data_IF_431632500557
#
_entry.id   IF_431632500557
#
_cell.length_a   1.000
_cell.length_b   1.000
_cell.length_c   1.000
_cell.angle_alpha   90.00
_cell.angle_beta   90.00
_cell.angle_gamma   90.00
#
_symmetry.space_group_name_H-M   'P 1'
#
loop_
_entity.id
_entity.type
_entity.pdbx_description
1 polymer ?
#
# COMPACT_ATOMS: atom_id res chain seq x y z
N UNK A 1 -1.38 -18.96 3.63
CA UNK A 1 -2.12 -18.21 2.29
C UNK A 1 -3.50 -17.88 2.54
N UNK A 2 -4.49 -18.36 3.17
CA UNK A 2 -5.75 -18.11 3.59
C UNK A 2 -5.90 -16.33 4.43
N UNK A 3 -4.99 -16.12 5.25
CA UNK A 3 -5.32 -15.27 6.06
C UNK A 3 -4.49 -13.90 5.32
N UNK A 4 -3.51 -13.93 4.79
CA UNK A 4 -3.21 -12.98 3.40
C UNK A 4 -3.86 -12.78 2.49
N UNK A 5 -4.83 -13.57 1.70
CA UNK A 5 -6.10 -13.23 0.79
C UNK A 5 -6.68 -12.41 1.30
N UNK A 6 -7.00 -12.62 2.28
CA UNK A 6 -7.97 -12.28 3.47
C UNK A 6 -7.36 -10.41 3.74
N UNK A 7 -6.62 -10.03 4.02
CA UNK A 7 -6.08 -8.56 3.89
C UNK A 7 -6.01 -8.00 3.02
N UNK A 8 -5.50 -8.82 1.64
CA UNK A 8 -5.23 -7.74 0.37
C UNK A 8 -6.90 -7.28 0.46
N UNK A 9 -7.71 -8.73 0.35
CA UNK A 9 -9.58 -8.22 -0.16
C UNK A 9 -10.09 -7.23 0.96
N UNK A 10 -9.46 -7.19 2.33
CA UNK A 10 -9.83 -5.81 3.41
C UNK A 10 -9.47 -4.44 2.42
N UNK A 11 -8.16 -4.40 1.83
CA UNK A 11 -7.24 -3.51 1.71
C UNK A 11 -8.27 -3.28 0.46
N UNK A 12 -8.26 -3.80 -0.37
CA UNK A 12 -9.48 -3.75 -1.84
C UNK A 12 -10.60 -3.06 -1.87
N UNK A 13 -11.22 -3.62 -0.36
CA UNK A 13 -12.29 -2.69 -0.01
C UNK A 13 -12.05 -1.86 0.31
N UNK A 14 -11.79 -1.38 1.69
CA UNK A 14 -11.27 -0.26 2.14
C UNK A 14 -11.12 1.33 0.80
N UNK A 15 -9.94 0.69 -0.10
CA UNK A 15 -9.94 1.75 -0.91
C UNK A 15 -11.07 1.65 -2.21
N UNK A 16 -11.95 0.94 -2.39
CA UNK A 16 -13.11 1.08 -2.81
C UNK A 16 -14.20 1.96 -2.23
N UNK A 17 -14.17 1.70 -1.15
CA UNK A 17 -15.59 2.68 -0.24
C UNK A 17 -14.77 4.31 0.14
N UNK A 18 -13.75 4.90 -0.97
CA UNK A 18 -13.19 5.76 -0.61
C UNK A 18 -14.14 6.90 -1.57
N UNK A 19 -14.67 7.43 -1.04
CA UNK A 19 -15.85 8.51 -1.96
C UNK A 19 -15.09 9.14 -3.13
N UNK A 20 -15.56 9.44 -4.15
CA UNK A 20 -14.97 9.85 -5.21
C UNK A 20 -16.01 11.55 -5.69
N UNK A 21 -16.80 11.32 -5.02
CA UNK A 21 -17.69 12.67 -5.13
C UNK A 21 -17.30 13.40 -4.38
N UNK A 22 -16.64 13.24 -3.50
CA UNK A 22 -15.71 14.33 -2.31
C UNK A 22 -14.95 14.76 -2.56
N UNK A 23 -14.16 14.61 -3.47
CA UNK A 23 -12.79 14.75 -4.52
C UNK A 23 -13.00 15.28 -5.73
N UNK A 24 -11.89 15.78 -5.95
CA UNK A 24 -10.83 16.65 -7.04
C UNK A 24 -11.28 15.23 -8.07
N UNK A 25 -11.20 15.15 -8.88
CA UNK A 25 -11.10 14.26 -9.83
C UNK A 25 -10.06 14.42 -11.15
N UNK A 26 -8.78 14.84 -10.54
CA UNK A 26 -7.99 15.18 -11.51
C UNK A 26 -6.20 14.50 -10.96
N UNK A 27 -5.42 14.14 -12.34
CA UNK A 27 -4.48 13.31 -11.51
C UNK A 27 -3.68 14.56 -11.02
N UNK A 28 -4.17 15.47 -11.67
CA UNK A 28 -3.16 16.88 -10.88
C UNK A 28 -3.09 17.13 -9.28
N UNK A 29 -4.71 16.63 -8.67
CA UNK A 29 -4.63 16.68 -7.43
C UNK A 29 -4.62 15.92 -6.72
N UNK A 30 -3.75 14.56 -7.38
CA UNK A 30 -3.37 13.55 -6.68
C UNK A 30 -3.10 13.31 -5.03
N UNK A 31 -2.10 14.72 -4.48
CA UNK A 31 -2.53 14.75 -3.37
C UNK A 31 -3.41 14.80 -2.44
N UNK A 32 -4.43 15.03 -2.80
CA UNK A 32 -5.69 15.62 -1.40
C UNK A 32 -6.37 13.92 -1.36
N UNK A 33 -5.89 12.76 -2.27
CA UNK A 33 -6.14 11.34 -2.15
C UNK A 33 -5.58 10.77 -1.05
N UNK A 34 -3.78 11.16 -1.31
CA UNK A 34 -2.71 10.64 0.18
C UNK A 34 -3.93 10.56 1.38
N UNK A 35 -3.87 11.52 1.71
CA UNK A 35 -4.59 11.26 3.35
C UNK A 35 -5.68 9.99 3.34
N UNK A 36 -6.65 10.19 2.37
CA UNK A 36 -7.35 9.24 2.73
C UNK A 36 -7.16 7.70 2.36
N UNK A 37 -6.41 7.57 1.31
CA UNK A 37 -5.61 6.54 0.91
C UNK A 37 -4.73 5.77 2.68
N UNK A 38 -4.21 6.42 2.68
CA UNK A 38 -3.41 5.96 3.81
C UNK A 38 -4.00 6.15 5.05
N UNK A 39 -5.05 6.83 5.06
CA UNK A 39 -5.94 6.51 7.05
C UNK A 39 -7.28 5.56 6.28
N UNK A 40 -7.49 4.86 4.83
CA UNK A 40 -8.15 3.68 4.91
C UNK A 40 -7.09 2.70 5.17
N UNK A 41 -6.41 2.59 4.45
CA UNK A 41 -5.61 1.32 4.84
C UNK A 41 -5.38 0.96 6.30
N UNK A 42 -4.69 2.09 7.12
CA UNK A 42 -4.20 2.16 8.33
C UNK A 42 -5.18 2.01 9.19
N UNK A 43 -6.62 2.61 8.65
CA UNK A 43 -7.97 1.50 9.61
C UNK A 43 -7.99 -0.12 10.05
N UNK A 44 -7.54 -0.27 8.68
CA UNK A 44 -8.00 -2.16 8.13
C UNK A 44 -7.17 -2.79 9.38
N UNK A 45 -5.76 -2.20 8.94
CA UNK A 45 -4.34 -2.77 10.27
C UNK A 45 -4.35 -2.59 11.62
N UNK A 46 -5.05 -1.30 12.16
CA UNK A 46 -5.55 -1.36 13.48
C UNK A 46 -7.10 -2.36 13.75
N UNK A 47 -7.86 -2.66 12.88
CA UNK A 47 -8.83 -3.33 13.10
C UNK A 47 -8.18 -4.73 13.11
N UNK A 48 -6.93 -5.20 12.40
CA UNK A 48 -6.81 -6.91 12.47
C UNK A 48 -5.30 -6.33 13.69
N UNK A 49 -5.41 -5.38 14.54
CA UNK A 49 -4.55 -5.43 16.12
C UNK A 49 -3.38 -5.07 15.63
N UNK A 50 -2.74 -4.60 14.37
CA UNK A 50 -1.16 -4.46 14.45
C UNK A 50 -1.01 -3.14 14.65
N UNK A 51 0.45 -2.71 15.09
CA UNK A 51 0.90 -1.57 14.80
C UNK A 51 1.16 -0.72 13.66
N UNK A 52 0.48 0.44 13.40
CA UNK A 52 0.47 0.89 12.04
C UNK A 52 1.34 2.27 12.10
N UNK A 53 2.32 2.25 11.32
CA UNK A 53 2.87 2.90 11.32
C UNK A 53 2.88 4.23 9.56
N UNK A 54 2.48 5.05 10.04
CA UNK A 54 2.28 6.23 8.77
C UNK A 54 2.23 7.47 8.84
N UNK A 55 3.11 8.38 8.04
CA UNK A 55 2.35 9.73 8.41
C UNK A 55 1.49 10.13 7.79
N UNK A 56 0.94 11.71 8.80
CA UNK A 56 -0.49 12.21 8.04
C UNK A 56 -1.80 10.90 8.73
N UNK A 57 -1.70 10.38 9.49
CA UNK A 57 -2.66 9.71 10.23
C UNK A 57 -3.10 10.29 11.24
N UNK A 58 -4.19 10.24 12.14
CA UNK A 58 -4.59 10.40 13.70
C UNK A 58 -4.08 9.06 14.40
N UNK A 59 -3.47 9.73 15.06
CA UNK A 59 -2.86 8.78 16.46
C UNK A 59 -4.34 7.99 17.04
N UNK A 60 -3.58 7.14 17.59
CA UNK A 60 -4.78 6.18 18.37
C UNK A 60 -4.28 4.97 18.92
N UNK A 61 -4.11 4.79 20.17
CA UNK A 61 -3.88 3.47 21.29
C UNK A 61 -4.77 2.56 22.00
N UNK A 62 -4.82 1.51 21.31
CA UNK A 62 -6.05 0.62 22.14
C UNK A 62 -4.85 -0.74 22.50
N UNK A 63 -3.88 -0.65 23.24
CA UNK A 63 -3.31 -1.64 23.69
C UNK A 63 -2.46 -2.38 22.82
N UNK A 64 -2.92 -3.77 21.99
CA UNK A 64 -2.05 -4.11 20.89
C UNK A 64 -2.36 -3.29 19.89
N UNK A 65 -3.50 -2.85 19.55
CA UNK A 65 -3.42 -1.91 17.76
C UNK A 65 -2.97 -0.56 18.23
N UNK A 66 -1.80 -0.38 17.81
CA UNK A 66 -1.95 1.49 17.57
C UNK A 66 -1.99 1.80 16.14
N UNK A 67 -2.02 3.34 15.91
CA UNK A 67 -1.57 4.07 14.65
C UNK A 67 -0.93 5.10 15.76
N UNK A 68 0.35 4.97 14.34
CA UNK A 68 1.38 6.16 15.23
C UNK A 68 1.73 6.81 13.77
N UNK A 69 1.53 8.03 14.22
CA UNK A 69 1.95 9.50 13.43
C UNK A 69 3.43 9.68 12.64
N UNK A 70 4.31 8.67 12.42
CA UNK A 70 5.63 8.49 12.09
C UNK A 70 5.48 7.09 10.79
N UNK A 71 6.57 7.89 9.57
CA UNK A 71 6.73 6.76 8.91
C UNK A 71 8.12 5.69 9.71
N UNK A 72 7.71 4.57 9.47
CA UNK A 72 8.38 3.41 10.05
C UNK A 72 9.06 2.58 8.24
N UNK A 73 10.61 2.89 7.91
CA UNK A 73 10.77 2.48 6.89
C UNK A 73 10.26 2.78 5.52
N UNK A 74 9.00 2.62 5.38
CA UNK A 74 8.01 3.03 4.23
C UNK A 74 7.11 4.08 4.90
N UNK A 75 6.56 3.92 3.55
CA UNK A 75 4.73 5.41 4.02
C UNK A 75 4.40 4.52 4.49
N UNK A 76 3.70 3.18 4.61
CA UNK A 76 3.35 2.81 5.82
C UNK A 76 3.71 1.52 6.30
N UNK A 77 3.99 0.98 7.19
CA UNK A 77 3.98 -0.09 7.81
C UNK A 77 3.11 -0.26 8.94
N UNK A 78 3.19 -2.26 8.92
CA UNK A 78 2.00 -2.74 9.93
C UNK A 78 3.17 -3.93 10.71
N UNK A 79 3.48 -3.36 11.57
CA UNK A 79 4.28 -4.15 12.29
C UNK A 79 3.01 -5.35 13.55
N UNK A 80 3.44 -6.61 13.52
CA UNK A 80 2.85 -7.44 14.39
C UNK A 80 4.32 -7.44 15.82
N UNK A 81 3.43 -7.58 17.23
CA UNK A 81 4.31 -8.15 18.21
C UNK A 81 3.58 -9.04 18.88
N UNK A 82 4.45 -9.93 19.95
CA UNK A 82 4.23 -10.83 20.68
C UNK A 82 4.21 -10.41 22.12
N UNK A 83 3.36 -10.93 22.87
CA UNK A 83 3.12 -10.31 24.35
C UNK A 83 2.62 -8.53 24.34
N UNK A 84 2.78 -8.21 25.90
CA UNK A 84 1.93 -7.40 25.99
C UNK A 84 2.63 -6.00 26.88
N UNK A 85 2.37 -5.04 26.81
CA UNK A 85 2.87 -3.71 27.34
C UNK A 85 4.74 -3.45 26.57
N UNK A 86 5.46 -2.72 27.95
CA UNK A 86 6.03 -2.78 27.16
C UNK A 86 7.54 -3.58 27.20
N UNK A 87 7.49 -5.10 27.14
CA UNK A 87 8.22 -5.97 27.26
C UNK A 87 7.78 -6.84 25.85
N UNK A 88 6.80 -6.11 25.05
CA UNK A 88 6.23 -6.82 23.70
C UNK A 88 7.16 -6.85 22.98
N UNK A 89 7.93 -8.00 22.47
CA UNK A 89 8.51 -8.32 21.47
C UNK A 89 8.10 -8.18 19.63
N UNK A 90 8.73 -7.32 18.69
CA UNK A 90 8.98 -7.43 17.57
C UNK A 90 8.68 -8.49 16.59
N UNK A 91 7.98 -9.14 15.87
CA UNK A 91 7.57 -10.07 15.56
C UNK A 91 7.78 -10.65 13.93
N UNK A 92 7.00 -9.35 13.12
CA UNK A 92 7.44 -9.61 11.40
C UNK A 92 6.66 -8.06 11.28
N UNK A 93 7.28 -7.38 9.39
CA UNK A 93 6.31 -7.15 9.00
C UNK A 93 5.52 -7.62 8.01
N UNK A 94 4.37 -6.86 8.73
CA UNK A 94 2.76 -7.81 8.30
C UNK A 94 3.06 -7.13 6.54
N UNK A 95 3.08 -5.77 6.64
CA UNK A 95 2.90 -4.80 5.86
C UNK A 95 3.76 -3.92 5.49
N UNK A 96 4.08 -3.66 4.25
CA UNK A 96 4.81 -2.60 3.56
C UNK A 96 4.19 -1.84 2.46
N UNK A 97 4.52 -0.59 2.17
CA UNK A 97 3.45 0.08 1.77
C UNK A 97 4.04 1.12 1.00
N UNK A 98 4.33 1.56 -0.24
CA UNK A 98 4.89 3.12 -0.82
C UNK A 98 3.62 3.43 -1.83
N UNK A 99 3.29 4.63 -1.52
CA UNK A 99 2.33 5.01 -2.23
C UNK A 99 2.94 6.40 -3.53
N UNK A 100 2.66 6.16 -4.43
CA UNK A 100 3.48 6.98 -5.36
C UNK A 100 2.52 7.70 -6.25
N UNK A 101 1.62 9.03 -5.71
CA UNK A 101 0.66 9.79 -6.85
C UNK A 101 1.45 11.33 -7.25
N UNK A 102 2.23 10.81 -8.00
CA UNK A 102 2.84 11.90 -8.38
C UNK A 102 2.55 12.72 -9.57
N UNK A 103 2.62 14.06 -9.78
CA UNK A 103 2.09 14.50 -10.51
C UNK A 103 2.59 15.29 -11.86
N UNK A 104 3.93 14.88 -11.50
CA UNK A 104 5.36 15.00 -12.66
C UNK A 104 4.90 14.79 -13.79
N UNK A 105 5.50 14.97 -15.01
CA UNK A 105 5.64 14.45 -16.02
C UNK A 105 6.19 13.26 -16.32
N UNK A 106 6.20 11.79 -16.98
CA UNK A 106 6.47 11.38 -17.76
C UNK A 106 7.62 11.99 -18.20
N UNK A 107 8.77 10.70 -18.51
CA UNK A 107 9.03 9.51 -17.93
C UNK A 107 9.73 9.86 -15.99
N UNK A 108 9.57 10.55 -15.77
CA UNK A 108 10.09 10.51 -14.24
C UNK A 108 9.02 9.90 -13.42
N UNK A 109 7.72 10.40 -13.47
CA UNK A 109 6.38 9.95 -12.70
C UNK A 109 6.69 8.39 -12.42
N UNK A 110 6.81 7.61 -13.82
CA UNK A 110 6.96 6.13 -13.86
C UNK A 110 7.86 5.71 -13.30
N UNK A 111 9.31 6.22 -13.02
CA UNK A 111 11.04 5.84 -12.59
C UNK A 111 10.29 6.30 -11.16
N UNK A 112 9.75 7.09 -10.59
CA UNK A 112 9.43 7.01 -9.15
C UNK A 112 8.71 5.60 -8.74
N UNK A 113 7.68 5.33 -9.61
CA UNK A 113 6.71 4.36 -8.73
C UNK A 113 8.00 3.04 -9.10
N UNK A 114 8.42 2.85 -10.36
CA UNK A 114 9.52 1.93 -10.08
C UNK A 114 10.61 1.51 -9.02
N UNK A 115 11.00 2.86 -8.60
CA UNK A 115 12.19 2.91 -7.57
C UNK A 115 11.24 2.92 -6.43
N UNK A 116 10.38 3.35 -6.10
CA UNK A 116 9.56 2.86 -4.55
C UNK A 116 9.37 1.23 -4.71
N UNK A 117 8.62 0.67 -5.86
CA UNK A 117 8.22 -0.83 -6.09
C UNK A 117 9.75 -1.86 -5.80
N UNK A 118 10.17 -1.01 -6.15
CA UNK A 118 11.98 -1.96 -5.83
C UNK A 118 12.23 -1.86 -4.64
N UNK A 119 11.83 -0.94 -3.34
CA UNK A 119 12.27 -0.54 -1.92
C UNK A 119 11.17 -2.02 -1.75
N UNK A 120 10.29 -1.89 -2.20
CA UNK A 120 8.92 -3.00 -1.62
C UNK A 120 9.72 -4.25 -1.94
N UNK A 121 10.56 -4.84 -3.22
CA UNK A 121 10.84 -6.12 -3.79
C UNK A 121 12.08 -6.56 -2.60
N UNK A 122 12.52 -6.06 -2.47
CA UNK A 122 13.47 -6.28 -1.09
C UNK A 122 12.96 -6.65 0.46
N UNK A 123 11.96 -5.68 0.45
CA UNK A 123 11.42 -5.89 1.79
C UNK A 123 10.97 -7.09 2.75
N UNK A 124 11.00 -7.52 3.98
CA UNK A 124 10.78 -8.70 4.35
C UNK A 124 9.09 -8.42 5.02
N UNK A 125 8.23 -8.05 4.10
CA UNK A 125 6.90 -8.25 4.10
C UNK A 125 5.84 -9.38 3.94
N UNK A 126 5.10 -9.79 4.86
CA UNK A 126 3.88 -10.59 3.81
C UNK A 126 3.34 -10.42 3.35
N UNK A 127 2.65 -8.90 3.25
CA UNK A 127 2.29 -8.83 2.18
C UNK A 127 2.92 -7.22 1.65
N UNK A 128 3.35 -7.06 0.27
CA UNK A 128 3.56 -5.97 -0.33
C UNK A 128 2.69 -4.96 -0.89
N UNK A 129 2.00 -3.68 -0.54
CA UNK A 129 1.37 -2.76 -1.27
C UNK A 129 2.36 -1.49 -1.74
N UNK A 130 1.86 -1.22 -3.25
CA UNK A 130 2.10 -0.31 -3.94
C UNK A 130 0.80 0.49 -4.38
N UNK A 131 1.06 1.70 -4.15
CA UNK A 131 -0.66 2.36 -4.63
C UNK A 131 0.06 3.16 -5.55
N UNK A 132 -0.42 3.52 -6.96
CA UNK A 132 0.03 4.93 -8.24
C UNK A 132 -1.46 4.99 -8.82
N UNK A 133 -1.18 5.48 -9.84
CA UNK A 133 -2.28 6.44 -10.44
C UNK A 133 -1.83 6.46 -12.16
N UNK A 134 -2.64 6.62 -12.79
CA UNK A 134 -2.75 6.61 -14.33
C UNK A 134 -3.70 6.86 -14.86
N UNK A 135 -3.93 7.87 -16.33
CA UNK A 135 -4.76 7.95 -16.79
C UNK A 135 -5.72 7.47 -17.83
N UNK A 136 -5.11 6.20 -17.87
CA UNK A 136 -6.28 5.07 -18.81
C UNK A 136 -5.84 3.26 -17.95
N UNK A 137 -6.88 3.08 -18.43
CA UNK A 137 -6.75 1.33 -17.98
C UNK A 137 -5.94 0.34 -18.74
N UNK A 138 -5.69 0.80 -20.11
CA UNK A 138 -4.63 -0.31 -20.80
C UNK A 138 -3.52 0.21 -20.37
N UNK A 139 -3.08 1.69 -19.89
CA UNK A 139 -1.46 1.73 -19.86
C UNK A 139 -1.33 1.34 -18.15
N UNK A 140 -2.55 1.20 -17.41
CA UNK A 140 -2.74 0.56 -16.15
C UNK A 140 -1.99 -0.66 -16.24
N UNK A 141 -2.80 -1.50 -16.70
CA UNK A 141 -2.97 -3.01 -17.00
C UNK A 141 -1.11 -3.26 -17.35
N UNK A 142 -0.80 -2.56 -18.52
CA UNK A 142 0.23 -3.04 -19.15
C UNK A 142 1.39 -2.52 -17.88
N UNK A 143 1.32 -1.54 -17.36
CA UNK A 143 2.15 -1.07 -15.90
C UNK A 143 1.98 -2.12 -14.70
N UNK A 144 1.29 -3.15 -14.76
CA UNK A 144 0.78 -4.17 -13.31
C UNK A 144 1.90 -5.04 -13.96
N UNK A 145 1.93 -5.37 -15.62
CA UNK A 145 2.65 -6.36 -16.18
C UNK A 145 4.37 -6.31 -16.16
N UNK A 146 4.71 -4.90 -16.23
CA UNK A 146 5.98 -4.27 -15.91
C UNK A 146 6.55 -5.12 -14.67
N UNK A 147 5.57 -4.31 -13.55
CA UNK A 147 5.64 -4.78 -12.18
C UNK A 147 6.01 -6.32 -11.99
N UNK A 148 5.18 -6.83 -12.25
CA UNK A 148 5.23 -8.18 -12.23
C UNK A 148 5.76 -8.79 -12.74
N UNK A 149 6.63 -8.41 -14.08
CA UNK A 149 7.76 -9.14 -14.66
C UNK A 149 9.31 -8.96 -13.35
N UNK A 150 9.09 -7.72 -13.31
CA UNK A 150 10.50 -7.56 -12.31
C UNK A 150 10.76 -8.41 -10.97
N UNK A 151 9.24 -8.67 -10.23
CA UNK A 151 9.65 -9.65 -9.30
C UNK A 151 10.16 -10.87 -9.94
N UNK A 152 9.27 -11.59 -10.96
CA UNK A 152 10.01 -12.48 -11.49
C UNK A 152 11.20 -12.86 -11.97
N UNK A 153 11.78 -11.84 -12.42
CA UNK A 153 13.27 -11.79 -12.72
C UNK A 153 14.07 -11.24 -11.40
N UNK A 154 13.15 -11.04 -9.98
CA UNK A 154 14.55 -10.59 -8.94
C UNK A 154 14.67 -12.10 -8.71
N UNK A 155 16.63 -11.86 -8.00
CA UNK A 155 17.59 -13.05 -8.17
C UNK A 155 17.13 -14.06 -6.77
N UNK A 156 16.57 -13.63 -6.11
CA UNK A 156 16.27 -13.80 -4.54
C UNK A 156 14.60 -13.53 -4.28
N UNK A 157 13.22 -14.53 -4.78
CA UNK A 157 12.17 -13.85 -5.01
C UNK A 157 11.96 -14.43 -2.81
N UNK A 158 11.21 -13.93 -2.22
CA UNK A 158 10.67 -14.57 -1.05
C UNK A 158 9.56 -15.21 -1.50
N UNK A 159 9.30 -16.76 -1.40
CA UNK A 159 7.96 -17.32 -1.65
C UNK A 159 7.10 -16.69 -0.69
N UNK A 160 6.87 -16.72 -0.13
CA UNK A 160 6.01 -16.80 1.48
C UNK A 160 5.52 -15.10 1.31
N UNK A 161 5.36 -14.29 -0.08
CA UNK A 161 5.28 -13.04 -0.06
C UNK A 161 4.05 -12.61 -0.62
N UNK A 162 3.23 -11.42 -0.54
CA UNK A 162 1.95 -11.64 -1.84
C UNK A 162 2.00 -9.90 -2.03
N UNK A 163 1.75 -9.70 -3.18
CA UNK A 163 1.73 -8.29 -3.75
C UNK A 163 0.57 -8.04 -4.35
N UNK A 164 0.11 -6.57 -3.48
CA UNK A 164 -0.90 -6.01 -3.84
C UNK A 164 -0.55 -4.52 -4.69
N UNK A 165 -0.87 -4.54 -6.25
CA UNK A 165 -0.59 -3.13 -6.91
C UNK A 165 -2.19 -2.54 -7.19
N UNK A 166 -2.09 -1.45 -6.57
CA UNK A 166 -3.36 -0.57 -6.58
C UNK A 166 -3.08 0.62 -7.39
N UNK A 167 -3.82 0.59 -8.33
CA UNK A 167 -4.06 2.09 -9.54
C UNK A 167 -4.90 2.68 -9.34
N UNK A 168 -5.10 3.99 -8.96
CA UNK A 168 -6.17 5.04 -9.27
C UNK A 168 -6.51 5.08 -11.13
N UNK A 169 -7.32 4.88 -11.92
CA UNK A 169 -7.55 4.83 -13.09
C UNK A 169 -8.46 6.15 -13.33
N UNK A 170 -7.98 7.26 -14.04
CA UNK A 170 -8.82 8.59 -13.75
C UNK A 170 -10.03 8.51 -15.12
N UNK A 171 -9.61 7.65 -15.81
CA UNK A 171 -10.50 7.75 -17.24
C UNK A 171 -11.87 7.02 -16.62
N UNK A 172 -11.49 5.90 -15.67
CA UNK A 172 -12.68 5.07 -15.24
C UNK A 172 -12.72 5.13 -13.73
N UNK A 173 -12.41 6.45 -13.28
CA UNK A 173 -12.92 7.17 -11.57
C UNK A 173 -13.16 5.84 -10.89
N UNK A 174 -12.13 4.51 -11.05
CA UNK A 174 -11.94 4.06 -10.07
C UNK A 174 -10.61 3.22 -9.41
N UNK A 175 -9.97 2.31 -8.31
CA UNK A 175 -9.39 1.68 -8.17
C UNK A 175 -9.20 0.23 -9.16
N UNK A 176 -8.03 -0.21 -9.87
CA UNK A 176 -7.93 -1.17 -10.72
C UNK A 176 -6.69 -1.94 -9.56
N UNK A 177 -6.79 -3.13 -9.31
CA UNK A 177 -6.34 -4.11 -8.95
C UNK A 177 -5.34 -5.45 -9.18
N UNK A 178 -3.94 -5.58 -9.00
CA UNK A 178 -3.92 -6.77 -9.82
C UNK A 178 -2.56 -7.46 -8.19
N UNK A 179 -3.31 -8.57 -7.51
CA UNK A 179 -3.10 -9.10 -6.35
C UNK A 179 -2.11 -10.40 -7.13
N UNK A 180 -0.63 -10.87 -6.18
CA UNK A 180 -0.19 -12.10 -7.22
C UNK A 180 0.97 -12.27 -5.98
N UNK A 181 1.42 -13.95 -5.82
CA UNK A 181 2.59 -13.89 -4.59
C UNK A 181 3.68 -13.57 -5.77
#
# INVERSE_FOLDING_TARGET
MAAQVMLADKIKSALCDIDWSTKTQSPFKSGEWTPDIKASIAQVGFDQGYSVWASGIAERDEGAARLVNQEWLFDMSWLAYEGRGPERKFSSLVLALESELSTKAEPKKWAEVVDDFEKLIIARAQLKVLVFQRDDLKDTLRRFEVLRTKVKEFAHPDTDTEYLLAAIVWSEKRFEFLHFP
#
